data_IF_714256847071
#
_entry.id   IF_714256847071
#
_cell.length_a   1.000
_cell.length_b   1.000
_cell.length_c   1.000
_cell.angle_alpha   90.00
_cell.angle_beta   90.00
_cell.angle_gamma   90.00
#
_symmetry.space_group_name_H-M   'P 1'
#
loop_
_entity.id
_entity.type
_entity.pdbx_description
1 polymer ?
#
# COMPACT_ATOMS: atom_id res chain seq x y z
N UNK A 1 -29.57 21.65 12.03
CA UNK A 1 -29.16 22.12 11.21
C UNK A 1 -27.43 22.22 11.82
N UNK A 2 -26.96 21.40 13.15
CA UNK A 2 -25.60 21.10 14.01
C UNK A 2 -25.05 19.68 12.98
N UNK A 3 -25.73 18.81 12.54
CA UNK A 3 -25.52 17.32 12.74
C UNK A 3 -25.23 17.99 11.07
N UNK A 4 -25.63 18.17 10.10
CA UNK A 4 -25.20 18.54 8.70
C UNK A 4 -23.62 19.17 8.59
N UNK A 5 -23.69 20.59 9.49
CA UNK A 5 -22.31 20.87 9.56
C UNK A 5 -21.16 19.91 10.33
N UNK A 6 -21.40 19.57 11.24
CA UNK A 6 -20.60 18.29 12.07
C UNK A 6 -19.66 16.70 11.05
N UNK A 7 -20.99 16.55 9.92
CA UNK A 7 -20.87 15.68 9.11
C UNK A 7 -20.00 16.16 8.03
N UNK A 8 -19.87 17.72 7.57
CA UNK A 8 -19.23 17.98 6.76
C UNK A 8 -18.00 18.38 7.34
N UNK A 9 -17.22 18.46 8.40
CA UNK A 9 -15.64 19.01 9.24
C UNK A 9 -15.23 17.38 9.13
N UNK A 10 -15.68 16.25 9.23
CA UNK A 10 -15.55 15.09 9.53
C UNK A 10 -15.00 14.23 8.27
N UNK A 11 -15.49 15.03 7.34
CA UNK A 11 -15.28 14.41 5.72
C UNK A 11 -14.04 15.34 5.19
N UNK A 12 -14.03 16.53 5.61
CA UNK A 12 -12.90 17.08 5.11
C UNK A 12 -11.41 16.60 5.77
N UNK A 13 -12.24 15.99 7.08
CA UNK A 13 -10.90 15.43 7.80
C UNK A 13 -9.88 14.17 7.32
N UNK A 14 -10.87 13.45 6.28
CA UNK A 14 -10.91 12.21 6.12
C UNK A 14 -10.09 12.65 4.75
N UNK A 15 -10.58 13.63 3.97
CA UNK A 15 -10.13 13.62 3.18
C UNK A 15 -8.33 14.54 2.75
N UNK A 16 -8.32 15.10 3.76
CA UNK A 16 -7.08 15.48 3.92
C UNK A 16 -6.13 14.60 4.79
N UNK A 17 -6.18 13.89 5.75
CA UNK A 17 -5.66 12.92 5.64
C UNK A 17 -5.31 11.60 4.88
N UNK A 18 -5.94 11.50 3.85
CA UNK A 18 -5.47 10.87 2.92
C UNK A 18 -4.26 11.41 1.96
N UNK A 19 -4.78 12.67 1.37
CA UNK A 19 -3.71 13.52 0.85
C UNK A 19 -2.88 13.55 1.17
N UNK A 20 -2.53 13.72 3.23
CA UNK A 20 -0.94 13.75 3.58
C UNK A 20 -0.76 12.46 3.44
N UNK A 21 -1.36 11.37 3.79
CA UNK A 21 -0.95 9.66 3.75
C UNK A 21 -0.39 9.72 2.33
N UNK A 22 -0.81 10.17 1.11
CA UNK A 22 -0.46 9.40 -0.69
C UNK A 22 0.86 10.88 -0.69
N UNK A 23 1.25 11.75 -0.05
CA UNK A 23 1.77 12.33 -0.18
C UNK A 23 3.01 12.17 0.58
N UNK A 24 3.15 11.74 1.72
CA UNK A 24 3.90 10.38 2.24
C UNK A 24 4.15 9.26 1.50
N UNK A 25 3.96 8.37 0.93
CA UNK A 25 3.81 7.27 0.86
C UNK A 25 4.52 7.29 -0.96
N UNK A 26 4.03 8.40 -1.81
CA UNK A 26 4.94 8.88 -3.00
C UNK A 26 6.13 9.59 -2.51
N UNK A 27 6.61 9.75 -1.67
CA UNK A 27 8.06 10.72 -1.17
C UNK A 27 8.59 9.54 -1.02
N UNK A 28 8.10 8.41 0.21
CA UNK A 28 8.77 7.17 0.66
C UNK A 28 8.92 6.45 -0.87
N UNK A 29 7.71 6.31 -1.63
CA UNK A 29 8.54 5.41 -3.06
C UNK A 29 9.42 5.72 -3.71
N UNK A 30 9.24 7.68 -4.25
CA UNK A 30 10.53 7.89 -5.07
C UNK A 30 11.84 7.71 -4.48
N UNK A 31 12.18 8.21 -2.94
CA UNK A 31 13.26 8.28 -2.75
C UNK A 31 13.81 6.54 -2.31
N UNK A 32 12.91 6.02 -2.29
CA UNK A 32 13.58 3.97 -2.05
C UNK A 32 13.89 4.10 -3.69
N UNK A 33 13.22 4.47 -4.72
CA UNK A 33 13.54 3.89 -6.10
C UNK A 33 14.86 4.95 -6.74
N UNK A 34 15.09 6.46 -6.09
CA UNK A 34 16.44 7.00 -6.46
C UNK A 34 17.29 6.24 -5.47
N UNK A 35 17.08 5.76 -4.62
CA UNK A 35 18.64 5.31 -3.32
C UNK A 35 18.49 4.17 -4.05
N UNK A 36 17.67 3.36 -4.44
CA UNK A 36 17.93 1.71 -5.03
C UNK A 36 18.78 1.83 -6.02
N UNK A 37 18.33 3.18 -7.16
CA UNK A 37 19.21 3.33 -8.69
C UNK A 37 20.61 4.19 -8.15
N UNK A 38 20.62 4.54 -7.66
CA UNK A 38 22.26 5.55 -7.28
C UNK A 38 23.23 3.91 -6.83
N UNK A 39 22.21 3.01 -5.63
CA UNK A 39 23.27 1.75 -5.15
C UNK A 39 23.67 1.33 -6.36
N UNK A 40 22.82 0.75 -6.99
CA UNK A 40 22.75 -0.19 -8.11
C UNK A 40 24.09 0.32 -9.45
N UNK A 41 23.86 1.63 -9.67
CA UNK A 41 24.75 2.32 -10.60
C UNK A 41 26.33 2.82 -9.99
N UNK A 42 26.06 2.76 -8.68
CA UNK A 42 27.92 2.84 -7.67
C UNK A 42 28.21 1.35 -7.87
N UNK A 43 27.54 0.06 -7.88
CA UNK A 43 27.99 -1.16 -7.52
C UNK A 43 28.26 -1.60 -9.44
N UNK A 44 27.38 -0.85 -10.24
CA UNK A 44 27.74 -1.39 -11.78
C UNK A 44 29.52 -0.94 -12.05
N UNK A 45 29.73 0.76 -11.49
CA UNK A 45 30.85 1.28 -11.68
C UNK A 45 32.14 0.66 -10.55
N UNK A 46 31.70 0.58 -9.61
CA UNK A 46 33.01 -0.18 -9.10
C UNK A 46 32.97 -1.51 -9.99
N UNK A 47 31.94 -2.81 -10.08
CA UNK A 47 31.93 -3.71 -10.66
C UNK A 47 32.99 -3.56 -12.48
N UNK A 48 32.96 -2.49 -12.99
CA UNK A 48 33.50 -1.99 -13.95
C UNK A 48 35.00 -1.54 -13.77
N UNK A 49 35.44 -0.84 -12.50
CA UNK A 49 37.09 -0.40 -12.11
C UNK A 49 37.44 -1.34 -11.64
N UNK A 50 36.97 -2.45 -10.56
CA UNK A 50 37.30 -3.53 -9.71
C UNK A 50 37.70 -4.44 -10.12
N UNK A 51 36.71 -5.25 -11.28
CA UNK A 51 36.39 -6.63 -11.97
C UNK A 51 35.69 -7.21 -10.71
N UNK A 52 35.89 -6.39 -9.56
CA UNK A 52 34.29 -7.32 -8.59
C UNK A 52 33.63 -6.59 -8.59
N UNK A 53 32.22 -7.32 -7.81
CA UNK A 53 30.98 -7.05 -7.36
C UNK A 53 30.98 -6.43 -5.94
N UNK A 54 29.96 -5.81 -5.46
CA UNK A 54 30.05 -5.20 -3.84
C UNK A 54 28.62 -6.04 -3.21
N UNK A 55 28.67 -7.36 -2.87
CA UNK A 55 27.68 -8.07 -2.27
C UNK A 55 26.56 -7.77 -1.45
N UNK A 56 26.66 -6.77 -0.60
CA UNK A 56 25.78 -5.71 -0.07
C UNK A 56 24.78 -4.82 -0.64
N UNK A 57 25.26 -4.25 -1.90
CA UNK A 57 24.71 -3.41 -2.63
C UNK A 57 23.37 -4.35 -3.21
N UNK A 58 23.63 -5.49 -3.65
CA UNK A 58 22.46 -5.97 -4.42
C UNK A 58 21.75 -6.46 -3.39
N UNK A 59 22.22 -6.93 -1.88
CA UNK A 59 20.51 -7.21 -0.66
C UNK A 59 20.15 -6.04 -0.28
N UNK A 60 21.03 -4.87 -0.02
CA UNK A 60 20.53 -3.30 -0.12
C UNK A 60 19.55 -3.17 -0.77
N UNK A 61 19.19 -2.99 -2.22
CA UNK A 61 18.68 -3.15 -2.98
C UNK A 61 17.82 -3.51 -3.08
N UNK A 62 17.93 -4.90 -2.77
CA UNK A 62 16.46 -5.68 -2.62
C UNK A 62 15.58 -5.67 -1.74
N UNK A 63 16.25 -4.95 -0.70
CA UNK A 63 15.18 -4.67 0.64
C UNK A 63 14.73 -3.30 0.55
N UNK A 64 14.94 -2.34 -0.41
CA UNK A 64 14.77 -1.15 -0.34
C UNK A 64 13.59 -1.82 -1.39
N UNK A 65 13.42 -2.23 -2.43
CA UNK A 65 12.50 -2.49 -3.70
C UNK A 65 11.62 -3.64 -2.81
N UNK A 66 11.30 -4.44 -1.77
CA UNK A 66 10.37 -4.54 -0.44
C UNK A 66 9.64 -3.51 -0.17
N UNK A 67 10.08 -2.84 0.46
CA UNK A 67 9.06 -1.52 1.04
C UNK A 67 8.47 -1.13 0.02
N UNK A 68 9.24 -0.44 -1.20
CA UNK A 68 8.35 0.28 -1.95
C UNK A 68 7.50 -0.06 -2.93
N UNK A 69 7.87 -1.58 -3.29
CA UNK A 69 6.57 -2.52 -3.82
C UNK A 69 5.67 -2.58 -2.94
N UNK A 70 5.67 -2.89 -1.74
CA UNK A 70 4.44 -2.79 -0.75
C UNK A 70 3.89 -1.18 -0.57
N UNK A 71 4.24 -0.36 -0.98
CA UNK A 71 4.35 1.49 -0.68
C UNK A 71 3.44 1.68 -1.77
N UNK A 72 4.20 1.06 -3.28
CA UNK A 72 3.32 1.59 -4.17
C UNK A 72 1.93 0.72 -4.55
N UNK A 73 1.96 -0.47 -4.23
CA UNK A 73 1.05 -1.03 -4.17
C UNK A 73 -0.33 -0.35 -3.29
N UNK A 74 0.00 0.18 -2.12
CA UNK A 74 -1.06 1.28 -1.33
C UNK A 74 -1.47 1.81 -2.33
N UNK A 75 -0.56 2.50 -3.57
CA UNK A 75 -1.28 3.94 -3.79
C UNK A 75 -1.65 3.66 -5.31
N UNK A 76 -1.31 2.28 -5.69
CA UNK A 76 -2.46 1.53 -6.62
C UNK A 76 -3.66 1.41 -6.66
N UNK A 77 -3.83 0.39 -5.74
CA UNK A 77 -5.02 0.23 -4.77
C UNK A 77 -6.20 1.47 -5.12
N UNK A 78 -5.77 2.85 -5.02
CA UNK A 78 -6.58 4.31 -4.75
C UNK A 78 -6.98 3.91 -6.24
N UNK A 79 -5.94 3.91 -7.70
CA UNK A 79 -6.30 4.36 -8.86
C UNK A 79 -6.87 3.23 -9.73
N UNK A 80 -6.85 2.12 -9.07
CA UNK A 80 -7.52 0.91 -9.83
C UNK A 80 -9.18 0.45 -9.22
N UNK A 81 -9.81 0.97 -8.42
CA UNK A 81 -10.92 0.63 -7.69
C UNK A 81 -11.89 1.00 -9.10
N UNK A 82 -11.99 2.54 -9.16
CA UNK A 82 -12.78 2.72 -10.07
C UNK A 82 -13.09 2.10 -11.43
N UNK A 83 -12.23 1.53 -12.12
CA UNK A 83 -11.78 1.03 -13.62
C UNK A 83 -12.51 0.19 -13.58
N UNK A 84 -12.53 -0.93 -12.78
CA UNK A 84 -13.23 -2.25 -12.73
C UNK A 84 -15.14 -2.38 -13.02
N UNK A 85 -15.31 -1.81 -11.98
CA UNK A 85 -16.90 -1.70 -12.10
C UNK A 85 -17.12 -0.92 -13.13
N UNK A 86 -16.65 0.30 -13.64
CA UNK A 86 -17.24 0.72 -14.49
C UNK A 86 -17.30 0.19 -15.80
N UNK A 87 -16.88 -1.27 -16.20
CA UNK A 87 -17.43 -1.83 -17.23
C UNK A 87 -18.58 -2.70 -17.14
N UNK A 88 -18.46 -3.03 -16.26
CA UNK A 88 -19.58 -4.19 -15.52
C UNK A 88 -21.20 -3.28 -15.25
N UNK A 89 -20.86 -1.85 -14.67
CA UNK A 89 -22.02 -0.68 -14.45
C UNK A 89 -22.04 -0.95 -15.67
N UNK A 90 -21.56 -0.91 -17.14
CA UNK A 90 -22.87 -0.50 -18.58
C UNK A 90 -23.76 -1.73 -18.74
N UNK A 91 -23.85 -2.60 -17.92
CA UNK A 91 -24.90 -3.74 -18.55
C UNK A 91 -25.45 -3.61 -17.09
N UNK A 92 -25.47 -3.29 -16.30
CA UNK A 92 -26.66 -3.54 -14.75
C UNK A 92 -27.17 -2.34 -14.12
N UNK A 93 -28.29 -2.60 -13.79
CA UNK A 93 -28.67 -1.52 -13.18
C UNK A 93 -28.00 -0.85 -12.13
N UNK A 94 -27.71 0.21 -12.08
CA UNK A 94 -27.16 1.13 -10.66
C UNK A 94 -27.51 0.31 -8.98
N UNK A 95 -28.46 0.56 -8.84
CA UNK A 95 -28.96 -0.28 -7.66
C UNK A 95 -28.06 -1.56 -7.31
N UNK A 96 -28.13 -2.52 -7.70
CA UNK A 96 -26.97 -3.72 -7.65
C UNK A 96 -25.78 -3.29 -8.23
N UNK A 97 -24.83 -2.35 -9.03
CA UNK A 97 -24.22 -2.33 -9.21
C UNK A 97 -23.02 -1.76 -7.69
N UNK A 98 -24.27 -1.14 -7.00
CA UNK A 98 -23.12 -0.25 -5.46
C UNK A 98 -23.63 -1.35 -4.47
N UNK A 99 -24.26 -2.49 -4.39
CA UNK A 99 -24.20 -3.28 -3.95
C UNK A 99 -22.95 -4.60 -3.78
N UNK A 100 -22.60 -4.72 -5.23
CA UNK A 100 -21.75 -5.71 -5.45
C UNK A 100 -20.25 -4.49 -5.69
N UNK A 101 -20.34 -3.61 -5.42
CA UNK A 101 -19.41 -3.26 -4.93
C UNK A 101 -18.77 -2.66 -3.53
N UNK A 102 -19.67 -2.86 -2.57
CA UNK A 102 -20.17 -2.73 -1.32
C UNK A 102 -19.75 -4.22 -0.85
N UNK A 103 -19.98 -5.11 -1.29
CA UNK A 103 -19.82 -6.62 -1.35
C UNK A 103 -18.27 -6.70 -1.53
N UNK A 104 -17.25 -6.53 -2.70
CA UNK A 104 -16.60 -6.83 -3.43
C UNK A 104 -15.55 -6.04 -2.10
N UNK A 105 -15.50 -4.82 -2.15
CA UNK A 105 -14.60 -3.85 -1.27
C UNK A 105 -14.62 -4.93 0.48
N UNK A 106 -15.55 -5.30 0.71
CA UNK A 106 -16.08 -6.07 2.32
C UNK A 106 -15.35 -7.30 1.86
N UNK A 107 -15.41 -8.19 1.10
CA UNK A 107 -14.36 -9.21 0.70
C UNK A 107 -13.19 -9.12 1.09
N UNK A 108 -12.81 -7.33 -0.21
CA UNK A 108 -11.21 -7.39 0.40
C UNK A 108 -11.10 -6.71 1.57
N UNK A 109 -11.37 -6.10 1.90
CA UNK A 109 -10.90 -5.61 3.38
C UNK A 109 -10.58 -6.59 4.30
N UNK A 110 -11.42 -7.69 4.02
CA UNK A 110 -11.33 -8.94 5.14
C UNK A 110 -10.39 -9.41 4.74
N UNK A 111 -9.48 -9.84 3.29
CA UNK A 111 -8.61 -10.46 2.61
C UNK A 111 -7.27 -9.57 3.41
N UNK A 112 -7.13 -8.10 3.31
CA UNK A 112 -6.29 -7.37 3.99
C UNK A 112 -6.16 -7.51 4.63
N UNK A 113 -6.79 -7.52 5.96
CA UNK A 113 -7.08 -7.80 7.10
C UNK A 113 -6.34 -9.50 7.39
N UNK A 114 -6.67 -10.37 7.00
CA UNK A 114 -5.89 -11.26 6.86
C UNK A 114 -4.39 -11.50 6.73
N UNK A 115 -4.42 -10.81 5.33
CA UNK A 115 -3.02 -10.99 4.93
C UNK A 115 -1.57 -9.62 6.40
N UNK A 116 -2.44 -8.81 6.75
CA UNK A 116 -1.50 -8.25 8.04
C UNK A 116 -1.75 -9.06 9.05
N UNK A 117 -2.30 -10.07 9.40
CA UNK A 117 -2.43 -11.00 10.55
C UNK A 117 -1.02 -12.09 10.04
N UNK A 118 -0.80 -12.62 8.82
CA UNK A 118 0.33 -13.18 7.92
C UNK A 118 1.69 -12.82 8.46
N UNK A 119 1.45 -11.56 7.84
CA UNK A 119 2.29 -10.92 7.47
C UNK A 119 3.44 -10.07 9.17
N UNK A 120 2.50 -10.20 10.15
CA UNK A 120 2.92 -10.20 11.75
C UNK A 120 3.37 -11.28 11.75
N UNK A 121 2.84 -12.17 11.73
CA UNK A 121 3.05 -13.75 12.16
C UNK A 121 4.34 -14.40 11.85
N UNK A 122 4.67 -13.91 10.57
CA UNK A 122 5.89 -13.77 9.39
C UNK A 122 7.04 -13.15 10.11
N UNK A 123 7.01 -12.23 10.62
CA UNK A 123 7.90 -11.13 11.19
C UNK A 123 8.03 -11.78 12.18
N UNK A 124 6.89 -12.43 12.99
CA UNK A 124 7.61 -12.71 14.26
C UNK A 124 8.22 -14.06 14.54
N UNK A 125 8.01 -14.92 13.56
CA UNK A 125 8.27 -16.42 13.40
C UNK A 125 10.28 -15.70 12.68
N UNK A 126 10.58 -14.79 11.89
CA UNK A 126 11.64 -13.81 11.43
C UNK A 126 12.88 -13.39 12.40
N UNK A 127 11.72 -12.96 13.58
CA UNK A 127 12.82 -12.54 15.11
C UNK A 127 12.83 -13.37 15.97
N UNK A 128 12.07 -14.40 16.11
CA UNK A 128 12.41 -15.57 16.59
C UNK A 128 13.15 -16.57 16.57
N UNK A 129 13.61 -16.86 15.28
CA UNK A 129 14.46 -17.59 14.26
C UNK A 129 16.04 -16.64 14.27
N UNK A 130 15.71 -15.63 14.60
CA UNK A 130 16.81 -14.49 14.68
C UNK A 130 18.32 -14.60 13.36
N UNK A 131 17.02 -14.86 11.88
CA UNK A 131 17.36 -14.24 11.26
C UNK A 131 18.46 -13.18 10.53
N UNK A 132 19.86 -13.78 10.24
CA UNK A 132 20.19 -12.16 9.33
C UNK A 132 20.83 -11.87 8.42
N UNK A 133 20.75 -10.93 7.68
CA UNK A 133 21.20 -10.73 6.20
C UNK A 133 22.72 -11.47 6.48
N UNK A 134 23.06 -11.84 5.01
CA UNK A 134 24.25 -12.76 4.92
C UNK A 134 25.34 -12.40 4.16
N UNK A 135 24.96 -11.05 4.04
CA UNK A 135 26.50 -10.19 4.20
C UNK A 135 26.58 -9.22 5.12
N UNK A 136 25.54 -8.50 5.45
CA UNK A 136 25.80 -7.26 6.47
C UNK A 136 25.27 -7.50 7.89
N UNK A 137 24.98 -8.64 8.46
CA UNK A 137 24.74 -9.30 9.55
C UNK A 137 23.29 -8.77 10.16
N UNK A 138 22.49 -7.71 9.47
CA UNK A 138 21.48 -7.10 10.15
C UNK A 138 20.45 -8.07 10.25
N UNK A 139 19.47 -7.87 11.34
CA UNK A 139 18.44 -8.55 11.21
C UNK A 139 16.99 -8.70 10.01
N UNK A 140 17.20 -9.56 9.06
CA UNK A 140 15.78 -9.24 8.49
C UNK A 140 14.58 -9.00 8.54
N UNK A 141 14.13 -9.22 10.16
CA UNK A 141 12.48 -8.52 10.35
C UNK A 141 12.61 -7.27 10.06
N UNK A 142 13.49 -6.06 9.57
CA UNK A 142 13.38 -5.05 8.87
C UNK A 142 12.68 -4.89 7.73
N UNK A 143 12.98 -6.03 6.73
CA UNK A 143 12.76 -6.46 5.63
C UNK A 143 11.64 -6.96 4.96
N UNK A 144 11.15 -7.98 6.11
CA UNK A 144 9.74 -8.65 6.29
C UNK A 144 8.73 -7.59 6.84
N UNK A 145 9.17 -6.56 7.82
CA UNK A 145 8.19 -5.68 8.15
C UNK A 145 7.45 -4.71 7.23
N UNK A 146 8.09 -4.75 5.93
CA UNK A 146 7.67 -4.05 4.74
C UNK A 146 6.31 -4.77 4.35
N UNK A 147 6.25 -5.75 4.33
CA UNK A 147 5.19 -6.21 3.84
C UNK A 147 3.99 -6.16 4.66
N UNK A 148 3.71 -6.22 6.40
CA UNK A 148 2.47 -5.80 6.88
C UNK A 148 2.23 -4.45 7.03
N UNK A 149 3.82 -3.99 6.73
CA UNK A 149 3.39 -2.72 6.95
C UNK A 149 2.55 -1.85 5.11
N UNK A 150 2.85 -2.23 4.43
CA UNK A 150 2.38 -1.56 3.26
C UNK A 150 0.89 -2.72 3.02
N UNK A 151 0.59 -4.12 3.46
CA UNK A 151 -0.72 -4.22 3.75
C UNK A 151 -1.33 -3.94 4.28
N UNK A 152 -0.88 -3.36 5.68
CA UNK A 152 -1.66 -2.31 6.54
C UNK A 152 -1.76 -0.84 5.95
N UNK A 153 -1.35 -0.29 5.52
CA UNK A 153 -1.62 0.56 4.50
C UNK A 153 -2.80 0.69 3.30
N UNK A 154 -2.61 -0.55 2.87
CA UNK A 154 -3.53 -0.94 1.88
C UNK A 154 -5.35 -1.19 2.47
N UNK A 155 -4.98 -1.91 3.44
CA UNK A 155 -6.23 -1.67 4.36
C UNK A 155 -6.82 -0.31 4.79
N UNK A 156 -5.70 0.40 5.44
CA UNK A 156 -6.63 1.52 5.35
C UNK A 156 -7.32 2.32 4.37
N UNK A 157 -6.50 2.28 3.11
CA UNK A 157 -6.85 3.09 2.03
C UNK A 157 -7.79 2.12 1.01
N UNK A 158 -8.58 0.68 1.60
CA UNK A 158 -9.51 -0.05 1.34
C UNK A 158 -10.59 0.44 1.84
N UNK A 159 -10.72 1.07 3.03
CA UNK A 159 -11.76 1.30 4.43
C UNK A 159 -11.98 2.53 3.86
N UNK A 160 -11.30 3.33 3.54
CA UNK A 160 -11.37 4.78 3.35
C UNK A 160 -12.09 4.70 1.92
N UNK A 161 -12.22 4.06 0.97
CA UNK A 161 -12.76 4.00 -0.52
C UNK A 161 -14.19 3.39 0.03
N UNK A 162 -14.11 2.60 0.43
CA UNK A 162 -15.89 2.05 1.35
C UNK A 162 -16.51 2.95 1.72
N UNK A 163 -16.19 4.19 3.02
CA UNK A 163 -16.85 5.04 3.22
C UNK A 163 -17.17 5.97 2.48
N UNK A 164 -15.99 6.19 1.52
CA UNK A 164 -16.44 7.90 0.31
C UNK A 164 -17.32 6.88 -0.51
N UNK A 165 -17.49 5.71 -0.75
CA UNK A 165 -18.63 5.02 -1.31
C UNK A 165 -19.87 4.92 -0.84
N UNK A 166 -19.92 4.07 0.30
CA UNK A 166 -21.30 4.46 1.07
C UNK A 166 -21.82 5.66 1.36
N UNK A 167 -20.78 7.01 1.59
CA UNK A 167 -21.56 8.50 1.34
C UNK A 167 -21.93 8.27 0.25
N UNK A 168 -21.56 8.75 -0.52
CA UNK A 168 -21.71 9.00 -2.10
C UNK A 168 -23.31 7.93 -2.49
N UNK A 169 -23.64 7.00 -1.86
CA UNK A 169 -24.86 5.94 -2.22
C UNK A 169 -25.62 6.41 -1.05
N UNK A 170 -25.26 7.08 -0.30
CA UNK A 170 -26.46 8.04 0.94
C UNK A 170 -26.70 9.26 0.83
N UNK A 171 -25.85 9.93 0.05
CA UNK A 171 -25.52 11.28 -0.29
C UNK A 171 -26.63 11.79 -2.12
N UNK A 172 -26.27 10.96 -2.59
CA UNK A 172 -26.87 11.55 -4.02
C UNK A 172 -27.33 10.68 -4.76
N UNK A 173 -28.42 10.68 -5.38
CA UNK A 173 -29.12 10.17 -6.21
C UNK A 173 -29.30 8.87 -6.95
N UNK A 174 -29.75 7.85 -6.37
CA UNK A 174 -30.90 6.81 -6.99
C UNK A 174 -32.22 7.74 -8.10
N UNK A 175 -31.60 8.41 -8.68
CA UNK A 175 -32.41 9.16 -10.45
C UNK A 175 -31.91 8.40 -11.26
#
# INVERSE_FOLDING_TARGET
>A
MGDTVKDSSRFQALISLDTIQTKLEKTVVSLGMISATLILFINILYSAVSGSTLPWAAEITQYIMVWVIFIGASLLMRSTGHVTMDLIARFIPKKTVLYLDIFIYAVVCAFLTYLVYIGWNMTLDVYSTGQTMTTLNASMVWVYLGFPVGVLLMAINALKLVVIKLRQAIGGEIN
#
